data_IF_451988460600
#
_entry.id   IF_451988460600
#
_cell.length_a   1.000
_cell.length_b   1.000
_cell.length_c   1.000
_cell.angle_alpha   90.00
_cell.angle_beta   90.00
_cell.angle_gamma   90.00
#
_symmetry.space_group_name_H-M   'P 1'
#
loop_
_entity.id
_entity.type
_entity.pdbx_description
1 polymer ?
#
# COMPACT_ATOMS: atom_id res chain seq x y z
N UNK A 1 1.00 -0.38 -33.82
CA UNK A 1 0.24 -0.53 -32.47
C UNK A 1 -0.01 0.31 -31.88
N UNK A 2 -1.27 0.91 -30.92
CA UNK A 2 -1.78 2.02 -30.47
C UNK A 2 -0.66 1.66 -28.91
N UNK A 3 -0.26 2.74 -28.79
CA UNK A 3 0.59 3.41 -27.61
C UNK A 3 -0.37 3.18 -26.16
N UNK A 4 -0.50 2.44 -25.69
CA UNK A 4 -1.34 2.54 -24.08
C UNK A 4 -1.56 4.05 -23.43
N UNK A 5 -2.25 4.13 -22.97
CA UNK A 5 -2.16 5.48 -21.84
C UNK A 5 -0.61 5.90 -20.87
N UNK A 6 -0.93 4.61 -20.37
CA UNK A 6 0.76 4.32 -19.54
C UNK A 6 2.38 4.71 -20.60
N UNK A 7 2.20 4.10 -21.68
CA UNK A 7 3.18 4.51 -22.63
C UNK A 7 3.25 5.81 -23.19
N UNK A 8 1.92 6.54 -23.21
CA UNK A 8 1.73 7.61 -23.79
C UNK A 8 1.75 9.06 -22.74
N UNK A 9 1.87 8.81 -21.10
CA UNK A 9 1.87 9.43 -20.40
C UNK A 9 3.16 8.93 -19.57
N UNK A 10 4.19 8.16 -20.18
CA UNK A 10 5.69 7.96 -19.49
C UNK A 10 6.49 9.48 -19.62
N UNK A 11 7.05 9.75 -18.31
CA UNK A 11 8.02 10.85 -18.88
C UNK A 11 9.12 11.09 -17.87
N UNK A 12 9.82 11.82 -18.40
CA UNK A 12 11.87 11.49 -17.44
C UNK A 12 11.94 12.96 -16.33
N UNK A 13 12.04 13.02 -15.38
CA UNK A 13 12.62 13.40 -14.32
C UNK A 13 13.84 13.04 -14.04
N UNK A 14 15.24 14.53 -14.30
CA UNK A 14 16.18 14.37 -13.90
C UNK A 14 16.71 15.13 -12.86
N UNK A 15 17.21 14.51 -11.50
CA UNK A 15 17.52 15.40 -10.55
C UNK A 15 19.00 14.63 -9.97
N UNK A 16 19.79 15.85 -10.71
CA UNK A 16 21.25 15.53 -10.54
C UNK A 16 21.78 14.40 -10.98
N UNK A 17 22.82 13.64 -10.79
CA UNK A 17 22.79 12.20 -11.26
C UNK A 17 21.94 10.90 -11.59
N UNK A 18 20.60 10.80 -11.34
CA UNK A 18 19.47 10.48 -11.21
C UNK A 18 18.68 10.76 -11.63
N UNK A 19 17.80 9.84 -12.86
CA UNK A 19 16.96 9.54 -14.18
C UNK A 19 15.76 9.19 -13.27
N UNK A 20 14.40 9.78 -12.79
CA UNK A 20 13.40 9.09 -12.43
C UNK A 20 12.20 9.23 -13.54
N UNK A 21 11.76 7.86 -13.80
CA UNK A 21 10.57 7.93 -14.69
C UNK A 21 9.47 8.09 -13.68
N UNK A 22 8.09 9.16 -14.40
CA UNK A 22 7.33 9.21 -13.88
C UNK A 22 5.97 8.97 -14.75
N UNK A 23 4.62 9.16 -14.60
CA UNK A 23 3.51 9.00 -15.34
C UNK A 23 2.92 10.69 -15.29
N UNK A 24 3.19 10.93 -16.08
CA UNK A 24 2.49 13.10 -16.36
C UNK A 24 1.27 12.82 -17.10
N UNK A 25 0.40 13.57 -15.97
CA UNK A 25 -1.15 14.28 -16.00
C UNK A 25 -1.30 15.01 -16.86
N UNK A 26 -0.48 15.66 -17.37
CA UNK A 26 -0.56 16.49 -18.49
C UNK A 26 -0.48 15.81 -19.85
N UNK A 27 0.21 15.14 -20.20
CA UNK A 27 0.85 14.41 -20.93
C UNK A 27 -0.29 13.46 -21.37
N UNK A 28 -1.07 12.46 -20.53
CA UNK A 28 -2.05 11.83 -20.17
C UNK A 28 -3.32 12.38 -21.01
N UNK A 29 -3.24 13.68 -20.32
CA UNK A 29 -4.41 14.78 -20.81
C UNK A 29 -4.87 14.92 -22.06
N UNK A 30 -3.88 14.27 -23.40
CA UNK A 30 -3.87 14.72 -24.38
C UNK A 30 -4.76 13.82 -25.19
N UNK A 31 -4.53 12.39 -24.39
CA UNK A 31 -5.70 11.46 -24.55
C UNK A 31 -7.01 11.91 -24.04
N UNK A 32 -6.93 12.22 -22.70
CA UNK A 32 -8.11 11.93 -21.73
C UNK A 32 -8.61 13.37 -21.71
N UNK A 33 -8.45 14.13 -22.40
CA UNK A 33 -9.48 15.54 -22.14
C UNK A 33 -9.07 16.65 -20.89
N UNK A 34 -9.41 17.16 -20.48
CA UNK A 34 -9.38 18.29 -19.70
C UNK A 34 -9.02 17.10 -18.47
N UNK A 35 -8.75 16.91 -17.59
CA UNK A 35 -8.39 16.39 -16.21
C UNK A 35 -8.23 17.28 -15.41
N UNK A 36 -8.01 18.13 -15.37
CA UNK A 36 -7.31 19.65 -15.00
C UNK A 36 -8.29 20.22 -13.28
N UNK A 37 -9.17 20.15 -13.95
CA UNK A 37 -10.06 20.18 -12.78
C UNK A 37 -10.19 18.92 -11.93
N UNK A 38 -9.95 17.75 -12.03
CA UNK A 38 -10.06 16.27 -11.44
C UNK A 38 -9.80 17.06 -9.20
N UNK A 39 -10.43 16.73 -8.42
CA UNK A 39 -9.39 16.54 -7.28
C UNK A 39 -8.18 16.21 -7.03
N UNK A 40 -7.46 17.06 -6.17
CA UNK A 40 -5.91 16.25 -6.24
C UNK A 40 -6.36 14.58 -5.42
N UNK A 41 -7.10 14.42 -4.68
CA UNK A 41 -7.15 12.65 -4.37
C UNK A 41 -7.27 11.89 -5.69
N UNK A 42 -8.34 12.34 -6.80
CA UNK A 42 -8.62 11.46 -7.50
C UNK A 42 -7.26 11.61 -9.22
N UNK A 43 -6.81 12.90 -8.92
CA UNK A 43 -5.39 12.77 -9.37
C UNK A 43 -3.99 11.79 -8.93
N UNK A 44 -4.10 11.08 -7.64
CA UNK A 44 -3.48 10.50 -6.90
C UNK A 44 -3.78 9.09 -7.89
N UNK A 45 -5.12 8.60 -7.58
CA UNK A 45 -5.49 7.29 -8.29
C UNK A 45 -5.80 7.43 -9.53
N UNK A 46 -5.85 8.56 -10.28
CA UNK A 46 -5.37 8.55 -11.77
C UNK A 46 -3.88 7.92 -11.95
N UNK A 47 -2.91 8.80 -10.95
CA UNK A 47 -1.36 8.16 -11.71
C UNK A 47 -0.86 6.96 -11.25
N UNK A 48 -1.64 6.46 -9.84
CA UNK A 48 -2.11 5.02 -10.07
C UNK A 48 -2.31 4.19 -11.15
N UNK A 49 -3.54 4.50 -11.44
CA UNK A 49 -3.84 3.66 -12.50
C UNK A 49 -3.05 4.14 -13.91
N UNK A 50 -2.55 4.92 -14.37
CA UNK A 50 -1.45 5.32 -15.33
C UNK A 50 -0.35 4.48 -15.76
N UNK A 51 0.32 4.59 -14.24
CA UNK A 51 1.48 3.61 -13.54
C UNK A 51 1.22 2.35 -13.85
N UNK A 52 0.24 1.98 -13.57
CA UNK A 52 -0.31 0.24 -13.54
C UNK A 52 -1.01 -0.46 -14.51
N UNK A 53 -1.29 0.80 -15.64
CA UNK A 53 -1.90 -0.26 -16.65
C UNK A 53 -1.38 -1.38 -16.95
N UNK A 54 -2.10 -2.92 -17.49
CA UNK A 54 -1.31 -3.82 -17.54
C UNK A 54 -2.92 -4.76 -18.70
N UNK A 55 -4.05 -3.63 -18.86
CA UNK A 55 -5.14 -4.70 -19.47
C UNK A 55 -5.47 -5.76 -18.88
N UNK A 56 -5.24 -6.16 -17.93
CA UNK A 56 -5.89 -6.79 -16.78
C UNK A 56 -6.58 -6.57 -15.96
N UNK A 57 -5.74 -6.45 -14.79
CA UNK A 57 -6.24 -5.68 -13.30
C UNK A 57 -6.32 -4.17 -13.58
N UNK A 58 -5.89 -3.14 -14.39
CA UNK A 58 -6.11 -1.96 -14.77
C UNK A 58 -6.21 -1.73 -16.32
N UNK A 59 -7.02 -1.16 -16.54
CA UNK A 59 -7.64 -1.25 -18.28
C UNK A 59 -7.66 0.06 -18.63
N UNK A 60 -7.75 0.84 -19.97
CA UNK A 60 -8.10 1.71 -20.50
C UNK A 60 -9.42 2.07 -19.95
N UNK A 61 -10.26 1.46 -19.64
CA UNK A 61 -11.42 2.25 -19.71
C UNK A 61 -11.63 2.25 -17.92
N UNK A 62 -10.70 1.67 -17.06
CA UNK A 62 -10.40 2.34 -15.82
C UNK A 62 -10.01 3.76 -15.65
N UNK A 63 -8.92 3.78 -16.31
CA UNK A 63 -8.34 5.42 -16.58
C UNK A 63 -9.56 6.38 -17.30
N UNK A 64 -10.25 5.89 -18.23
CA UNK A 64 -11.06 6.98 -19.12
C UNK A 64 -12.25 7.00 -17.85
N UNK A 65 -12.79 6.56 -17.21
CA UNK A 65 -13.67 6.31 -16.24
C UNK A 65 -13.25 7.64 -15.11
N UNK A 66 -12.52 7.23 -14.78
CA UNK A 66 -11.81 8.32 -13.84
C UNK A 66 -11.78 9.46 -14.06
N UNK A 67 -11.12 9.81 -15.47
CA UNK A 67 -11.48 11.15 -16.37
C UNK A 67 -12.99 11.62 -16.45
N UNK A 68 -13.36 10.76 -16.90
CA UNK A 68 -15.33 10.55 -17.31
C UNK A 68 -16.03 11.35 -15.64
N UNK A 69 -15.05 11.33 -15.04
CA UNK A 69 -15.99 11.64 -13.36
C UNK A 69 -16.53 13.11 -13.23
N UNK A 70 -15.44 13.71 -13.98
CA UNK A 70 -15.92 15.22 -14.23
C UNK A 70 -17.23 15.54 -14.82
N UNK A 71 -17.98 14.48 -15.46
CA UNK A 71 -19.06 14.73 -16.56
C UNK A 71 -20.37 15.10 -15.03
N UNK A 72 -20.40 14.13 -14.27
CA UNK A 72 -21.16 13.60 -13.63
C UNK A 72 -21.44 14.09 -11.51
N UNK A 73 -19.77 14.18 -11.23
CA UNK A 73 -19.06 13.78 -10.13
C UNK A 73 -19.47 12.44 -9.73
N UNK A 74 -19.45 11.29 -10.34
CA UNK A 74 -20.19 9.98 -9.72
C UNK A 74 -19.12 9.12 -11.09
N UNK A 75 -19.04 8.25 -10.00
CA UNK A 75 -18.12 6.82 -10.94
C UNK A 75 -19.41 5.70 -10.34
N UNK A 76 -19.96 5.08 -11.49
CA UNK A 76 -20.34 3.90 -10.92
C UNK A 76 -19.25 2.46 -11.24
N UNK A 77 -17.81 2.40 -11.48
CA UNK A 77 -17.15 1.49 -11.76
C UNK A 77 -15.95 1.40 -10.25
N UNK A 78 -16.05 0.22 -10.60
CA UNK A 78 -14.97 0.09 -9.28
C UNK A 78 -13.70 0.29 -10.55
N UNK A 79 -12.54 0.40 -9.38
CA UNK A 79 -10.97 0.43 -10.20
C UNK A 79 -9.82 0.04 -8.96
N UNK A 80 -8.81 -0.57 -9.97
CA UNK A 80 -7.71 -1.22 -9.20
C UNK A 80 -7.01 -0.16 -8.09
N UNK A 81 -6.49 -0.21 -7.10
CA UNK A 81 -5.16 0.87 -6.89
C UNK A 81 -4.49 0.12 -5.49
N UNK A 82 -3.09 0.28 -6.25
CA UNK A 82 -2.06 -0.17 -5.51
C UNK A 82 -1.51 0.80 -4.84
N UNK A 83 -1.37 0.69 -3.66
CA UNK A 83 -0.85 2.09 -2.61
C UNK A 83 0.81 1.34 -2.76
N UNK A 84 1.14 2.92 -2.60
CA UNK A 84 2.78 2.58 -2.61
C UNK A 84 3.94 1.74 -1.13
N UNK A 85 2.51 1.74 0.14
CA UNK A 85 2.96 1.11 1.39
C UNK A 85 2.00 0.65 2.11
N UNK A 86 2.10 0.03 3.00
CA UNK A 86 1.07 -0.23 3.65
C UNK A 86 1.39 0.24 5.19
N UNK A 87 0.65 0.48 6.21
CA UNK A 87 0.96 0.92 7.51
C UNK A 87 -0.19 0.07 8.69
N UNK A 88 1.08 -0.63 9.38
CA UNK A 88 -0.15 -1.90 9.98
C UNK A 88 0.28 -1.25 11.69
N UNK A 89 -0.84 -1.52 12.27
CA UNK A 89 -0.74 -1.32 14.17
C UNK A 89 -0.77 -2.88 14.03
N UNK A 90 -0.20 -3.45 15.46
CA UNK A 90 0.10 -4.65 16.78
C UNK A 90 -0.86 -5.45 16.26
N UNK A 91 -2.10 -5.12 16.96
CA UNK A 91 -3.42 -5.59 17.15
C UNK A 91 -4.04 -6.00 14.98
N UNK A 92 -3.67 -5.32 14.34
CA UNK A 92 -4.17 -5.81 12.85
C UNK A 92 -2.96 -6.57 11.90
N UNK A 93 -1.77 -6.25 12.66
CA UNK A 93 -0.35 -6.90 12.18
C UNK A 93 0.21 -8.39 12.29
N UNK A 94 -0.38 -8.26 14.04
CA UNK A 94 -0.31 -10.21 14.26
C UNK A 94 -0.88 -10.85 13.39
N UNK A 95 -2.24 -10.61 12.81
CA UNK A 95 -3.15 -11.77 12.66
C UNK A 95 -2.79 -11.51 11.13
N UNK A 96 -2.21 -10.47 10.36
CA UNK A 96 -2.12 -10.44 9.33
C UNK A 96 -0.26 -11.48 9.22
N UNK A 97 0.30 -11.11 9.69
CA UNK A 97 1.46 -12.08 9.93
C UNK A 97 1.48 -13.69 10.11
N UNK A 98 0.37 -14.11 10.94
CA UNK A 98 -0.30 -15.41 11.45
C UNK A 98 -1.11 -15.72 9.93
N UNK A 99 -1.45 -14.92 9.06
CA UNK A 99 -1.88 -15.20 7.63
C UNK A 99 -1.01 -15.76 6.83
N UNK A 100 0.18 -14.64 6.79
CA UNK A 100 1.54 -15.50 5.38
C UNK A 100 1.97 -16.27 6.18
N UNK A 101 2.31 -16.73 7.40
CA UNK A 101 2.97 -17.75 8.26
C UNK A 101 1.79 -19.32 7.25
N UNK A 102 0.41 -19.33 7.47
CA UNK A 102 -0.68 -20.33 7.09
C UNK A 102 -0.16 -19.80 5.66
N UNK A 103 -0.37 -18.79 4.65
CA UNK A 103 0.19 -19.10 3.42
C UNK A 103 1.29 -19.97 2.72
N UNK A 104 2.43 -19.55 3.54
CA UNK A 104 3.34 -20.63 3.25
C UNK A 104 3.21 -21.87 3.69
N UNK A 105 3.11 -22.44 4.69
CA UNK A 105 2.13 -23.56 5.10
C UNK A 105 1.44 -24.35 3.91
N UNK A 106 0.69 -23.62 3.38
CA UNK A 106 -0.45 -24.51 2.93
C UNK A 106 -0.17 -24.69 0.79
N UNK A 107 1.23 -23.31 0.36
CA UNK A 107 1.86 -23.39 -0.28
C UNK A 107 2.87 -24.75 -0.70
N UNK A 108 3.88 -24.67 0.36
CA UNK A 108 4.32 -25.99 0.97
C UNK A 108 3.83 -27.25 0.66
N UNK A 109 2.65 -27.19 1.41
CA UNK A 109 1.46 -28.91 1.45
C UNK A 109 0.97 -28.95 -0.31
N UNK A 110 0.83 -28.10 -1.08
CA UNK A 110 0.47 -27.89 -2.12
C UNK A 110 1.88 -28.26 -3.19
N UNK A 111 2.82 -27.85 -2.90
CA UNK A 111 4.38 -28.76 -3.40
C UNK A 111 4.79 -27.31 -3.84
N UNK A 112 4.32 -25.82 -3.74
CA UNK A 112 4.53 -24.52 -4.22
C UNK A 112 5.77 -24.04 -3.65
N UNK A 113 6.27 -23.01 -4.15
CA UNK A 113 7.35 -21.89 -3.65
C UNK A 113 7.03 -21.30 -2.63
N UNK A 114 7.36 -21.22 -1.07
CA UNK A 114 7.24 -20.50 -0.22
C UNK A 114 7.37 -19.28 -0.09
N UNK A 115 8.57 -19.06 -1.01
CA UNK A 115 9.44 -17.54 -1.01
C UNK A 115 8.15 -16.52 -2.01
N UNK A 116 8.07 -17.24 -2.68
CA UNK A 116 6.14 -16.19 -3.17
C UNK A 116 5.51 -16.01 -2.39
N UNK A 117 5.29 -15.82 -1.12
CA UNK A 117 4.60 -15.71 0.06
C UNK A 117 5.05 -14.26 0.63
N UNK A 118 5.37 -13.42 -0.16
CA UNK A 118 5.87 -12.02 0.62
C UNK A 118 4.86 -10.79 0.46
N UNK A 119 5.16 -9.96 1.25
CA UNK A 119 4.34 -8.61 0.95
C UNK A 119 4.75 -8.01 -0.58
N UNK A 120 3.93 -7.68 -1.06
CA UNK A 120 4.66 -6.93 -2.25
C UNK A 120 4.78 -5.24 -2.42
N UNK A 121 4.52 -4.92 -1.37
CA UNK A 121 4.71 -3.53 -1.06
C UNK A 121 5.07 -3.41 0.22
N UNK A 122 5.97 -2.66 0.12
CA UNK A 122 6.56 -1.89 1.53
C UNK A 122 5.54 -2.01 2.81
N UNK A 123 5.71 -2.92 4.07
CA UNK A 123 5.08 -2.63 5.19
C UNK A 123 5.89 -2.20 6.47
N UNK A 124 5.11 -1.00 7.00
CA UNK A 124 5.74 -0.51 8.19
C UNK A 124 4.75 -0.95 9.32
N UNK A 125 5.24 -1.54 10.35
CA UNK A 125 4.27 -1.79 11.58
C UNK A 125 4.81 -1.33 12.91
N UNK A 126 3.99 -0.44 13.52
CA UNK A 126 4.21 0.18 14.74
C UNK A 126 3.52 -0.38 15.76
N UNK A 127 3.77 -0.78 17.15
CA UNK A 127 3.76 -1.16 18.14
C UNK A 127 3.29 0.01 19.12
N UNK A 128 1.81 0.23 19.45
CA UNK A 128 1.52 1.45 19.94
C UNK A 128 -0.13 0.96 20.75
N UNK A 129 -0.84 0.19 20.12
CA UNK A 129 -2.26 -0.06 21.10
C UNK A 129 -2.08 -1.45 22.11
N UNK A 130 -1.03 -1.54 22.68
CA UNK A 130 -0.60 -2.52 23.48
C UNK A 130 -0.47 -1.86 25.10
N UNK A 131 -0.62 -1.04 25.31
CA UNK A 131 0.02 -0.10 26.52
C UNK A 131 -1.26 -0.02 27.14
N UNK A 132 -0.90 -0.08 28.65
CA UNK A 132 -2.08 0.20 29.24
C UNK A 132 -1.69 1.42 30.46
N UNK A 133 -2.60 1.79 30.81
CA UNK A 133 -2.50 2.65 31.76
C UNK A 133 -2.75 1.85 33.26
N UNK A 134 -1.90 1.68 33.70
CA UNK A 134 -1.78 0.59 35.13
C UNK A 134 -1.75 1.44 36.05
N UNK A 135 -0.46 2.18 36.06
CA UNK A 135 -0.28 3.08 37.16
C UNK A 135 -0.02 4.78 36.44
N UNK A 136 -0.16 5.21 37.08
CA UNK A 136 -0.71 7.08 36.59
C UNK A 136 -0.29 8.12 38.42
N UNK A 137 0.46 9.10 37.45
CA UNK A 137 0.41 10.37 38.64
C UNK A 137 1.83 10.39 39.30
N UNK A 138 2.49 9.76 38.97
CA UNK A 138 4.03 9.49 39.74
C UNK A 138 4.49 9.41 38.80
N UNK A 139 6.17 9.67 39.26
CA UNK A 139 7.69 9.77 37.78
C UNK A 139 7.82 8.25 37.78
N UNK A 140 7.27 6.86 38.45
CA UNK A 140 7.55 5.83 38.26
C UNK A 140 6.33 5.23 36.88
N UNK A 141 5.44 5.49 36.87
CA UNK A 141 4.11 5.25 36.19
C UNK A 141 4.41 4.80 34.47
N UNK A 142 5.54 5.54 34.11
CA UNK A 142 6.16 5.24 32.64
C UNK A 142 6.61 3.98 32.50
N UNK A 143 7.64 3.68 33.34
CA UNK A 143 8.66 2.34 33.49
C UNK A 143 7.71 1.50 34.42
N UNK A 144 6.95 1.53 34.52
CA UNK A 144 5.89 0.46 35.55
C UNK A 144 4.41 -0.25 34.25
N UNK A 145 4.37 1.21 33.75
CA UNK A 145 3.40 0.52 33.00
C UNK A 145 4.42 -0.28 31.26
N UNK A 146 4.88 0.31 31.17
CA UNK A 146 6.29 -0.53 29.47
C UNK A 146 6.15 -1.55 30.24
N UNK A 147 7.20 -2.04 31.72
CA UNK A 147 7.47 -2.99 32.28
C UNK A 147 6.01 -4.05 31.98
N UNK A 148 5.03 -3.77 32.27
CA UNK A 148 3.33 -4.25 32.45
C UNK A 148 3.32 -4.98 30.93
N UNK A 149 3.39 -4.04 29.92
CA UNK A 149 2.93 -4.06 28.89
C UNK A 149 3.63 -5.27 27.90
N UNK A 150 5.31 -5.43 28.12
CA UNK A 150 6.45 -6.15 27.53
C UNK A 150 6.14 -7.49 28.42
N UNK A 151 5.61 -7.61 29.63
CA UNK A 151 5.52 -8.83 30.59
C UNK A 151 4.15 -9.48 29.85
N UNK A 152 2.98 -8.81 29.68
CA UNK A 152 1.60 -8.98 29.14
C UNK A 152 1.84 -9.62 27.92
N UNK A 153 2.61 -8.84 26.63
CA UNK A 153 2.56 -9.45 25.28
C UNK A 153 3.82 -9.97 24.65
N UNK A 154 4.52 -10.03 25.33
CA UNK A 154 6.41 -10.70 25.24
C UNK A 154 5.44 -11.92 24.21
N UNK A 155 4.82 -12.96 23.93
CA UNK A 155 4.96 -13.49 22.66
C UNK A 155 4.36 -13.36 21.43
N UNK A 156 3.25 -11.81 21.78
CA UNK A 156 3.47 -10.96 20.19
C UNK A 156 4.40 -10.70 19.93
N UNK A 157 5.02 -9.87 20.91
CA UNK A 157 6.40 -9.03 20.19
C UNK A 157 7.20 -9.92 19.49
N UNK A 158 7.82 -11.05 20.27
CA UNK A 158 8.52 -12.08 19.32
C UNK A 158 7.98 -12.82 18.10
N UNK A 159 6.75 -13.06 18.17
CA UNK A 159 6.10 -13.11 17.15
C UNK A 159 6.30 -12.13 15.96
N UNK A 160 6.08 -10.82 16.19
CA UNK A 160 6.40 -9.84 15.31
C UNK A 160 7.53 -9.48 15.04
N UNK A 161 8.20 -9.81 15.93
CA UNK A 161 10.39 -9.58 15.32
C UNK A 161 10.59 -10.61 14.95
N UNK A 162 10.08 -12.06 14.70
CA UNK A 162 9.95 -13.04 13.70
C UNK A 162 9.86 -12.70 12.53
N UNK A 163 8.16 -12.43 12.15
CA UNK A 163 7.87 -11.74 10.80
C UNK A 163 8.84 -10.53 10.42
N UNK A 164 9.03 -9.38 11.30
CA UNK A 164 9.44 -8.98 10.75
C UNK A 164 11.58 -9.28 9.89
N UNK A 165 11.83 -10.23 10.28
CA UNK A 165 12.92 -11.17 9.30
C UNK A 165 12.84 -12.19 8.62
N UNK A 166 11.33 -12.81 9.08
CA UNK A 166 10.81 -13.99 7.93
C UNK A 166 10.52 -13.49 6.75
N UNK A 167 9.89 -12.19 6.53
CA UNK A 167 9.18 -11.72 5.15
C UNK A 167 10.05 -10.79 4.78
#
# INVERSE_FOLDING_TARGET
>A
MSSTLREASKDTLQAKDKTYHYYSLPLAAKKLGDITRLPKSLKVLLENLLRWQDGDSVTEEDIQALAGWLKKAHADREIAYRPARVLMQDFTGVPAVVDLAAMREAVKRLGGDTAKVNPLSPVDLVIDHSVTVDRFGDDDAFEENVRLEMERNHERYVFLKWGATGF
#
